data_IF_647158721748
#
_entry.id   IF_647158721748
#
_cell.length_a   1.000
_cell.length_b   1.000
_cell.length_c   1.000
_cell.angle_alpha   90.00
_cell.angle_beta   90.00
_cell.angle_gamma   90.00
#
_symmetry.space_group_name_H-M   'P 1'
#
loop_
_entity.id
_entity.type
_entity.pdbx_description
1 polymer ?
#
# COMPACT_ATOMS: atom_id res chain seq x y z
N UNK A 1 -5.77 -1.49 11.84
CA UNK A 1 -5.47 -0.71 10.12
C UNK A 1 -6.44 -0.10 9.79
N UNK A 2 -6.67 1.54 9.97
CA UNK A 2 -7.52 2.70 9.08
C UNK A 2 -6.99 2.63 7.75
N UNK A 3 -8.10 1.86 7.15
CA UNK A 3 -7.82 1.44 5.58
C UNK A 3 -8.09 2.89 4.87
N UNK A 4 -8.52 4.30 5.20
CA UNK A 4 -8.01 5.35 5.33
C UNK A 4 -6.70 5.79 4.15
N UNK A 5 -6.19 5.70 5.74
CA UNK A 5 -4.74 6.26 6.16
C UNK A 5 -3.64 5.65 4.86
N UNK A 6 -4.02 3.92 4.97
CA UNK A 6 -3.03 2.98 4.34
C UNK A 6 -3.60 3.28 2.82
N UNK A 7 -4.42 3.57 2.57
CA UNK A 7 -4.73 4.09 0.90
C UNK A 7 -3.76 4.96 0.50
N UNK A 8 -4.46 6.11 1.19
CA UNK A 8 -3.51 7.26 0.64
C UNK A 8 -2.20 7.07 0.93
N UNK A 9 -1.71 6.77 2.19
CA UNK A 9 -0.06 6.88 2.42
C UNK A 9 0.56 5.50 1.00
N UNK A 10 -0.21 4.50 0.71
CA UNK A 10 0.00 3.57 -0.98
C UNK A 10 0.55 4.56 -2.20
N UNK A 11 -0.67 5.32 -2.28
CA UNK A 11 -0.83 6.28 -3.27
C UNK A 11 0.62 7.28 -3.44
N UNK A 12 1.15 7.69 -1.74
CA UNK A 12 2.30 8.69 -1.80
C UNK A 12 3.13 7.53 -2.47
N UNK A 13 3.63 6.67 -1.57
CA UNK A 13 5.10 5.95 -2.10
C UNK A 13 4.80 5.50 -3.48
N UNK A 14 3.99 5.29 -4.64
CA UNK A 14 4.08 5.03 -5.91
C UNK A 14 3.93 6.10 -6.34
N UNK A 15 3.43 7.14 -6.01
CA UNK A 15 4.25 8.97 -6.50
C UNK A 15 5.36 8.92 -6.53
N UNK A 16 5.79 8.95 -5.34
CA UNK A 16 7.67 9.04 -4.70
C UNK A 16 8.37 8.08 -5.94
N UNK A 17 7.74 6.29 -5.76
CA UNK A 17 8.49 5.99 -7.08
C UNK A 17 8.18 6.02 -8.75
N UNK A 18 7.15 6.79 -8.69
CA UNK A 18 7.50 7.24 -10.04
C UNK A 18 6.39 6.05 -10.72
N UNK A 19 5.63 5.43 -10.19
CA UNK A 19 5.05 3.64 -10.41
C UNK A 19 3.27 3.82 -10.85
N UNK A 20 3.35 4.02 -11.68
CA UNK A 20 1.35 3.72 -12.29
C UNK A 20 0.67 2.45 -11.23
N UNK A 21 -0.24 2.60 -11.31
CA UNK A 21 -1.24 1.46 -10.63
C UNK A 21 -1.11 0.31 -11.52
N UNK A 22 -0.91 0.30 -12.68
CA UNK A 22 -0.63 -1.20 -13.54
C UNK A 22 0.73 -1.39 -13.45
N UNK A 23 1.73 -0.70 -13.17
CA UNK A 23 3.17 -1.39 -13.21
C UNK A 23 3.06 -1.86 -11.91
N UNK A 24 2.66 -1.23 -10.95
CA UNK A 24 2.98 -1.42 -9.59
C UNK A 24 1.98 -3.08 -9.29
N UNK A 25 1.07 -3.30 -9.66
CA UNK A 25 -0.05 -4.30 -9.39
C UNK A 25 0.64 -5.01 -10.27
N UNK A 26 1.12 -4.89 -11.77
CA UNK A 26 2.11 -6.22 -12.15
C UNK A 26 3.53 -6.46 -11.31
N UNK A 27 4.23 -5.49 -10.58
CA UNK A 27 5.14 -5.95 -9.83
C UNK A 27 5.24 -7.03 -8.45
N UNK A 28 3.66 -6.30 -8.21
CA UNK A 28 3.21 -7.24 -7.17
C UNK A 28 2.06 -8.61 -7.25
N UNK A 29 2.29 -8.46 -8.50
CA UNK A 29 1.62 -10.01 -8.98
C UNK A 29 0.28 -9.87 -8.96
N UNK A 30 -0.64 -8.45 -9.21
CA UNK A 30 -2.03 -8.76 -8.65
C UNK A 30 -2.83 -8.09 -9.89
N UNK A 31 -4.27 -8.30 -10.19
CA UNK A 31 -4.59 -7.37 -11.19
C UNK A 31 -4.53 -5.83 -10.71
N UNK A 32 -4.52 -5.05 -11.48
CA UNK A 32 -4.75 -3.59 -11.28
C UNK A 32 -6.14 -3.18 -10.65
N UNK A 33 -6.96 -4.08 -10.90
CA UNK A 33 -8.29 -3.72 -10.36
C UNK A 33 -8.52 -4.30 -8.56
N UNK A 34 -7.45 -5.16 -8.38
CA UNK A 34 -7.79 -5.48 -7.12
C UNK A 34 -6.79 -4.47 -6.12
N UNK A 35 -5.50 -3.63 -7.19
CA UNK A 35 -4.94 -2.54 -5.98
C UNK A 35 -5.65 -1.22 -6.20
N UNK A 36 -6.51 -1.08 -7.06
CA UNK A 36 -7.76 -0.06 -7.18
C UNK A 36 -8.29 -0.15 -5.99
N UNK A 37 -9.02 -1.45 -5.70
CA UNK A 37 -9.98 -1.87 -4.87
C UNK A 37 -8.96 -1.28 -3.24
N UNK A 38 -7.70 -1.50 -3.35
CA UNK A 38 -7.39 -1.45 -1.60
C UNK A 38 -6.95 0.17 -1.98
N UNK A 39 -6.46 0.82 -2.89
CA UNK A 39 -6.10 2.47 -2.90
C UNK A 39 -7.31 3.45 -3.34
N UNK A 40 -8.53 2.89 -3.23
CA UNK A 40 -9.25 3.41 -3.27
C UNK A 40 -10.41 3.36 -1.83
N UNK A 41 -9.95 2.23 -1.14
CA UNK A 41 -10.60 2.27 0.31
C UNK A 41 -11.55 0.87 -0.51
N UNK A 42 -12.19 0.43 -1.68
CA UNK A 42 -13.10 -0.10 -2.22
C UNK A 42 -12.87 -2.02 -1.43
N UNK A 43 -12.05 -1.88 -1.18
CA UNK A 43 -11.39 -3.48 -0.78
C UNK A 43 -10.22 -3.83 0.62
N UNK A 44 -10.89 -4.77 1.79
CA UNK A 44 -9.68 -4.18 2.19
C UNK A 44 -8.72 -5.48 2.33
N UNK A 45 -7.39 -4.81 2.08
CA UNK A 45 -6.17 -5.29 1.99
C UNK A 45 -5.52 -6.76 2.94
N UNK A 46 -5.26 -7.81 2.70
CA UNK A 46 -5.09 -8.70 3.52
C UNK A 46 -3.69 -8.77 4.09
N UNK A 47 -2.82 -8.83 5.43
CA UNK A 47 -1.91 -8.92 5.61
C UNK A 47 -0.68 -9.20 4.86
N UNK A 48 -1.01 -10.47 4.29
CA UNK A 48 0.36 -10.89 3.34
C UNK A 48 0.29 -9.70 2.00
N UNK A 49 -0.28 -9.45 1.63
CA UNK A 49 -0.43 -8.32 0.41
C UNK A 49 0.10 -6.67 0.83
N UNK A 50 -0.25 -6.41 1.78
CA UNK A 50 0.56 -5.59 3.00
C UNK A 50 2.15 -5.84 3.13
N UNK A 51 2.32 -6.98 3.40
CA UNK A 51 3.80 -7.08 3.79
C UNK A 51 4.58 -7.02 2.03
N UNK A 52 3.96 -7.58 0.81
CA UNK A 52 4.47 -7.22 -0.50
C UNK A 52 4.58 -6.12 -0.57
N UNK A 53 3.65 -5.79 -0.30
CA UNK A 53 3.84 -3.81 -0.85
C UNK A 53 5.00 -3.37 0.02
N UNK A 54 5.08 -3.66 0.93
CA UNK A 54 5.95 -2.99 1.69
C UNK A 54 7.33 -3.84 1.76
N UNK A 55 7.93 -4.52 1.51
CA UNK A 55 9.18 -5.42 0.41
C UNK A 55 9.11 -4.75 -0.74
N UNK A 56 8.45 -4.72 -1.76
CA UNK A 56 8.34 -4.05 -2.83
C UNK A 56 8.82 -2.56 -2.66
N UNK A 57 8.37 -1.47 -1.57
CA UNK A 57 8.49 -0.54 -1.63
C UNK A 57 9.55 -0.26 -0.22
N UNK A 58 10.42 -1.24 0.23
CA UNK A 58 11.78 -1.15 0.97
C UNK A 58 10.79 -0.56 2.48
N UNK A 59 9.77 -0.33 2.52
CA UNK A 59 9.55 0.63 3.51
C UNK A 59 8.62 -0.34 4.78
N UNK A 60 8.63 0.07 6.02
CA UNK A 60 7.90 -0.85 7.20
C UNK A 60 6.57 -1.13 6.74
N UNK A 61 5.55 -2.07 7.88
CA UNK A 61 4.14 -1.97 7.59
C UNK A 61 3.65 -1.21 9.03
N UNK A 62 4.38 -0.72 10.05
CA UNK A 62 4.44 0.19 10.83
C UNK A 62 3.54 1.66 9.92
N UNK A 63 4.29 2.37 9.02
CA UNK A 63 4.55 3.30 8.08
C UNK A 63 3.35 3.17 7.20
N UNK A 64 2.92 1.75 6.62
CA UNK A 64 1.70 1.86 5.91
C UNK A 64 0.81 1.47 6.75
N UNK A 65 0.57 1.02 8.17
CA UNK A 65 -0.48 1.09 8.98
C UNK A 65 -1.05 2.35 9.56
N UNK A 66 -0.17 3.22 9.06
CA UNK A 66 -0.32 4.53 10.26
C UNK A 66 -0.57 4.71 11.25
N UNK A 67 0.61 3.95 11.90
CA UNK A 67 0.58 3.89 13.17
C UNK A 67 1.76 5.16 13.77
N UNK A 68 0.59 6.14 14.35
CA UNK A 68 1.80 7.08 15.12
C UNK A 68 3.04 6.17 15.95
N UNK A 69 3.76 6.30 15.73
CA UNK A 69 5.15 6.19 16.71
C UNK A 69 4.95 7.19 17.19
N UNK A 70 3.81 6.74 18.51
CA UNK A 70 4.18 7.31 19.91
C UNK A 70 5.98 7.42 20.00
N UNK A 71 6.66 8.30 19.81
CA UNK A 71 7.79 8.15 20.10
C UNK A 71 8.09 8.15 21.65
N UNK A 72 8.43 7.14 21.92
CA UNK A 72 8.16 7.22 23.89
C UNK A 72 9.39 8.39 24.45
#
# INVERSE_FOLDING_TARGET
MNQGDMSRRLRSWMVDAGWTLEETAEKLGVSAGSLKGWVYGQRRMPLDRACQICDLFGKPLDELACREKEAV
#
